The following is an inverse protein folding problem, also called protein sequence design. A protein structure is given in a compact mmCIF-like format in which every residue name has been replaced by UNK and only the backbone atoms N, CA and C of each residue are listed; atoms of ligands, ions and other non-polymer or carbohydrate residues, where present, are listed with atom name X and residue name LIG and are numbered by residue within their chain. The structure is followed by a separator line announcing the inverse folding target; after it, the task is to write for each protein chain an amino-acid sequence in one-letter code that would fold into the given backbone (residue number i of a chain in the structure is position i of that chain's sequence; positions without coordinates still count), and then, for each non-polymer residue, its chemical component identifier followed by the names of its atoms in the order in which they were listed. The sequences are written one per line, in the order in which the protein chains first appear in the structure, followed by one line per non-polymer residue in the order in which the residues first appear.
data_IF_560490377398
#
_entry.id   IF_560490377398
#
_cell.length_a   1.000
_cell.length_b   1.000
_cell.length_c   1.000
_cell.angle_alpha   90.00
_cell.angle_beta   90.00
_cell.angle_gamma   90.00
#
_symmetry.space_group_name_H-M   'P 1'
#
loop_
_entity.id
_entity.type
_entity.pdbx_description
1 polymer ?
#
# COMPACT_ATOMS: atom_id res chain seq x y z
N UNK A 1 -2.22 -10.63 -1.60
CA UNK A 1 -1.72 -9.40 -1.76
C UNK A 1 0.31 -9.47 -1.84
N UNK A 2 0.55 -9.12 -3.28
CA UNK A 2 2.23 -9.15 -3.58
C UNK A 2 2.70 -7.92 -3.39
N UNK A 3 3.97 -7.92 -3.76
CA UNK A 3 4.63 -7.32 -4.47
C UNK A 3 4.41 -6.43 -5.86
N UNK A 4 4.18 -5.55 -5.84
CA UNK A 4 4.04 -4.73 -7.37
C UNK A 4 2.64 -4.86 -7.69
N UNK A 5 1.51 -5.18 -6.67
CA UNK A 5 -0.04 -4.80 -7.09
C UNK A 5 -0.15 -3.70 -7.13
N UNK A 6 -1.10 -3.15 -7.61
CA UNK A 6 -1.51 -1.87 -7.66
C UNK A 6 -2.21 -1.81 -6.58
N UNK A 7 -2.62 -0.99 -5.64
CA UNK A 7 -3.30 -0.56 -4.37
C UNK A 7 -3.45 0.54 -4.38
N UNK A 8 -4.96 0.64 -3.64
CA UNK A 8 -4.89 2.35 -3.43
C UNK A 8 -5.02 2.12 -1.32
N UNK A 9 -4.48 3.23 -1.19
CA UNK A 9 -4.22 3.21 0.19
C UNK A 9 -5.07 4.24 1.13
N UNK A 10 -5.67 4.02 2.31
CA UNK A 10 -6.24 5.08 2.98
C UNK A 10 -5.60 6.12 3.35
N UNK A 11 -5.50 7.21 3.41
CA UNK A 11 -4.33 8.20 4.26
C UNK A 11 -5.42 9.02 5.40
N UNK A 12 -4.69 9.14 6.34
CA UNK A 12 -5.67 10.20 7.52
C UNK A 12 -5.88 12.04 6.81
N UNK A 13 -4.77 12.26 5.95
CA UNK A 13 -5.27 13.50 5.49
C UNK A 13 -5.08 13.96 4.15
N UNK A 14 -5.14 12.89 3.37
CA UNK A 14 -4.76 13.36 2.08
C UNK A 14 -5.98 12.28 1.04
N UNK A 15 -7.03 11.35 2.02
CA UNK A 15 -7.77 10.92 1.47
C UNK A 15 -7.22 9.45 0.94
N UNK A 16 -8.12 9.07 0.06
CA UNK A 16 -7.12 8.00 -1.00
C UNK A 16 -6.17 7.88 -1.58
N UNK A 17 -5.24 7.87 -1.66
CA UNK A 17 -4.36 7.35 -2.94
C UNK A 17 -3.98 5.87 -3.43
N UNK A 18 -3.27 6.13 -4.84
CA UNK A 18 -3.40 4.70 -5.21
C UNK A 18 -1.72 4.55 -5.62
N UNK A 19 -1.28 3.62 -5.61
CA UNK A 19 0.27 3.31 -5.16
C UNK A 19 0.48 1.93 -5.89
N UNK A 20 1.76 1.50 -5.76
CA UNK A 20 2.07 0.25 -5.83
C UNK A 20 3.05 -0.43 -4.87
N UNK A 21 2.71 -1.64 -4.87
CA UNK A 21 3.19 -2.57 -3.21
C UNK A 21 5.14 -2.79 -3.70
N UNK A 22 5.70 -1.62 -2.71
CA UNK A 22 7.13 -2.02 -3.28
C UNK A 22 7.70 -3.55 -1.98
N UNK A 23 6.75 -3.43 -0.98
CA UNK A 23 7.78 -4.59 -0.13
C UNK A 23 6.79 -4.85 0.91
N UNK A 24 6.59 -6.23 1.15
CA UNK A 24 5.43 -6.33 2.23
C UNK A 24 6.41 -6.66 4.29
N UNK A 25 6.48 -6.08 4.94
CA UNK A 25 6.94 -6.42 5.89
C UNK A 25 6.03 -7.40 7.03
N UNK A 26 6.48 -8.07 7.64
CA UNK A 26 5.91 -9.13 8.61
C UNK A 26 6.71 -9.04 9.89
N UNK A 27 6.10 -8.50 10.93
CA UNK A 27 6.55 -8.92 12.39
C UNK A 27 5.80 -9.57 13.12
N UNK A 28 6.04 -9.98 14.15
CA UNK A 28 5.36 -11.37 15.36
C UNK A 28 4.26 -10.22 15.34
N UNK A 29 3.76 -9.45 15.72
CA UNK A 29 2.69 -8.70 15.63
C UNK A 29 2.12 -7.22 15.01
N UNK A 30 3.18 -6.71 13.49
CA UNK A 30 3.24 -6.06 12.91
C UNK A 30 3.52 -6.55 11.62
N UNK A 31 2.48 -6.02 10.76
CA UNK A 31 2.23 -6.33 9.06
C UNK A 31 1.93 -5.15 8.04
N UNK A 32 2.89 -4.68 7.61
CA UNK A 32 3.14 -3.07 7.13
C UNK A 32 3.62 -3.48 5.32
N UNK A 33 3.24 -2.77 5.01
CA UNK A 33 3.23 -2.76 3.30
C UNK A 33 3.83 -1.35 2.67
N UNK A 34 4.98 -1.08 2.18
CA UNK A 34 5.33 -0.30 1.82
C UNK A 34 5.04 0.01 0.61
N UNK A 35 4.33 1.45 0.44
CA UNK A 35 3.57 1.54 -0.93
C UNK A 35 3.87 2.80 -1.61
N UNK A 36 4.41 2.56 -3.08
CA UNK A 36 5.20 4.17 -3.42
C UNK A 36 3.55 4.59 -4.15
N UNK A 37 3.54 5.73 -3.74
CA UNK A 37 2.61 6.75 -4.67
C UNK A 37 2.33 6.76 -5.97
N UNK A 38 1.45 6.96 -6.74
CA UNK A 38 1.56 7.42 -7.90
C UNK A 38 1.74 8.07 -8.38
N UNK A 39 1.28 9.27 -7.27
CA UNK A 39 1.13 10.78 -7.67
C UNK A 39 3.01 10.96 -7.29
N UNK A 40 4.45 10.52 -7.35
CA UNK A 40 5.45 10.64 -7.02
C UNK A 40 5.75 11.02 -5.27
N UNK A 41 5.03 11.12 -4.56
CA UNK A 41 4.93 11.37 -3.05
C UNK A 41 6.05 10.49 -2.19
N UNK A 42 6.47 10.23 -1.32
CA UNK A 42 7.24 9.58 -0.39
C UNK A 42 6.39 8.24 -0.51
N UNK A 43 7.15 7.46 -0.11
CA UNK A 43 6.56 6.05 0.02
C UNK A 43 5.41 5.91 1.41
N UNK A 44 4.96 5.38 1.49
CA UNK A 44 3.58 5.23 2.62
C UNK A 44 4.07 3.67 3.03
N UNK A 45 3.83 3.73 4.54
CA UNK A 45 3.80 3.06 5.27
C UNK A 45 2.41 2.66 6.03
N UNK A 46 1.64 1.13 5.35
CA UNK A 46 0.23 1.60 5.27
C UNK A 46 0.27 -0.06 6.26
N UNK A 47 -1.03 -0.04 7.02
CA UNK A 47 -1.84 -1.28 7.53
C UNK A 47 -2.48 -1.88 6.63
N UNK A 48 -2.70 -3.50 6.46
CA UNK A 48 -3.42 -4.17 5.61
C UNK A 48 -4.29 -3.47 5.50
N UNK A 49 -5.18 -3.08 6.72
CA UNK A 49 -6.83 -2.83 7.08
C UNK A 49 -6.98 -1.53 5.86
N UNK A 50 -6.03 -0.79 5.69
CA UNK A 50 -6.24 0.74 5.00
C UNK A 50 -5.65 0.01 3.32
N UNK A 51 -5.46 -0.91 2.90
CA UNK A 51 -5.27 -0.97 1.99
C UNK A 51 -5.88 -2.22 0.86
N UNK A 52 -5.74 -1.44 -0.15
CA UNK A 52 -7.07 -2.02 -0.86
C UNK A 52 -6.52 -2.22 -2.41
N UNK A 53 -6.54 -3.76 -2.68
CA UNK A 53 -6.15 -4.07 -3.93
C UNK A 53 -7.28 -3.84 -4.80
N UNK A 54 -6.85 -2.68 -5.85
CA UNK A 54 -7.40 -2.18 -6.67
C UNK A 54 -6.99 -3.11 -8.43
N UNK A 55 -5.98 -3.93 -8.66
CA UNK A 55 -5.78 -4.17 -9.70
C UNK A 55 -5.54 -5.69 -9.33
N UNK A 56 -6.25 -6.24 -10.10
CA UNK A 56 -6.35 -8.12 -9.90
C UNK A 56 -5.38 -8.45 -11.38
N UNK A 57 -4.53 -9.37 -10.80
CA UNK A 57 -3.44 -10.38 -11.36
C UNK A 57 -4.35 -10.67 -12.58
N UNK A 58 -4.70 -11.14 -13.93
CA UNK A 58 -4.91 -11.72 -14.93
C UNK A 58 -4.10 -12.53 -15.70
#
# INVERSE_FOLDING_TARGET
MKVSDLVRVRTKHAGYKNGIVLEVKQDDYNFVMIVQPSDGSRQLYAHPTDVEVISESR
#
